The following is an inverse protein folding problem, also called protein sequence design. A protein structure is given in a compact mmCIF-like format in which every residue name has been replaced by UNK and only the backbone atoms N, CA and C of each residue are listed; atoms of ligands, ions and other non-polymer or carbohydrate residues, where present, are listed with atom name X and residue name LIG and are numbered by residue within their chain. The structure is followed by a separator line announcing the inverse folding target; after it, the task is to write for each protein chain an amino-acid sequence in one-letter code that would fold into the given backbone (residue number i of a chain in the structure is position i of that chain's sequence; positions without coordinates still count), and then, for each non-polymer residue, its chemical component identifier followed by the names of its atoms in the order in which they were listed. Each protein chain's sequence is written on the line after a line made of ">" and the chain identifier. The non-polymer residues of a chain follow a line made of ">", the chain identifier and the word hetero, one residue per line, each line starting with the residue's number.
data_IF_197970803998
#
_entry.id   IF_197970803998
#
_cell.length_a   1.000
_cell.length_b   1.000
_cell.length_c   1.000
_cell.angle_alpha   90.00
_cell.angle_beta   90.00
_cell.angle_gamma   90.00
#
_symmetry.space_group_name_H-M   'P 1'
#
loop_
_entity.id
_entity.type
_entity.pdbx_description
1 polymer ?
#
# COMPACT_ATOMS: atom_id res chain seq x y z
N UNK A 1 10.85 14.52 14.42
CA UNK A 1 9.20 14.37 14.77
C UNK A 1 8.79 12.79 14.48
N UNK A 2 8.38 12.57 15.38
CA UNK A 2 7.57 10.74 15.04
C UNK A 2 6.38 11.19 14.38
N UNK A 3 6.90 10.16 13.11
CA UNK A 3 5.95 9.96 11.74
C UNK A 3 4.35 10.03 12.82
N UNK A 4 3.09 10.51 11.86
CA UNK A 4 1.48 10.46 12.46
C UNK A 4 1.14 8.96 12.82
N UNK A 5 1.96 7.89 12.05
CA UNK A 5 1.62 6.49 12.28
C UNK A 5 2.22 5.92 13.44
N UNK A 6 3.28 6.69 13.97
CA UNK A 6 3.99 5.80 15.71
C UNK A 6 3.23 6.59 16.59
N UNK A 7 2.50 7.59 16.50
CA UNK A 7 1.60 8.03 16.90
C UNK A 7 0.40 7.38 17.80
N UNK A 8 -0.55 7.44 16.16
CA UNK A 8 -1.43 6.59 16.28
C UNK A 8 -1.64 5.18 16.51
N UNK A 9 -0.24 4.34 16.46
CA UNK A 9 -0.09 3.68 17.28
C UNK A 9 0.35 3.53 18.95
N UNK A 10 0.90 4.19 19.25
CA UNK A 10 0.79 4.96 20.94
C UNK A 10 -0.40 4.77 21.21
N UNK A 11 -1.14 5.62 20.70
CA UNK A 11 -2.23 6.16 21.10
C UNK A 11 -3.21 4.66 21.18
N UNK A 12 -3.58 4.26 20.25
CA UNK A 12 -4.01 2.66 20.00
C UNK A 12 -3.52 1.86 21.45
N UNK A 13 -2.24 1.09 21.46
CA UNK A 13 -1.70 0.69 22.71
C UNK A 13 -2.26 1.01 24.23
N UNK A 14 -2.06 2.22 24.24
CA UNK A 14 -2.62 3.03 25.30
C UNK A 14 -4.27 3.08 25.46
N UNK A 15 -4.83 2.75 24.40
CA UNK A 15 -6.49 2.35 24.97
C UNK A 15 -6.51 1.58 24.83
N UNK A 16 -5.78 0.30 24.56
CA UNK A 16 -5.97 -0.78 24.56
C UNK A 16 -5.76 -1.30 26.29
N UNK A 17 -4.80 -0.91 27.28
CA UNK A 17 -4.39 -1.01 28.16
C UNK A 17 -5.42 -0.49 29.11
N UNK A 18 -5.71 0.98 28.99
CA UNK A 18 -6.64 1.50 29.80
C UNK A 18 -8.13 0.51 30.01
N UNK A 19 -8.48 -0.19 28.88
CA UNK A 19 -9.41 -0.59 28.92
C UNK A 19 -9.26 -2.00 29.19
N UNK A 20 -8.38 -3.06 29.54
CA UNK A 20 -7.28 -3.75 30.27
C UNK A 20 -7.93 -3.48 31.35
N UNK A 21 -7.48 -2.35 32.05
CA UNK A 21 -7.20 -2.00 33.43
C UNK A 21 -8.24 -1.75 34.17
N UNK A 22 -9.17 -1.30 33.45
CA UNK A 22 -10.93 -0.90 33.58
C UNK A 22 -11.84 -2.02 33.78
N UNK A 23 -11.08 -3.73 32.84
CA UNK A 23 -11.94 -4.66 33.02
C UNK A 23 -11.36 -5.43 33.76
N UNK A 24 -10.12 -5.23 34.79
CA UNK A 24 -9.66 -5.27 35.86
C UNK A 24 -10.49 -5.14 36.78
N UNK A 25 -10.50 -3.53 37.08
CA UNK A 25 -10.81 -2.94 37.78
C UNK A 25 -12.35 -3.47 38.24
N UNK A 26 -13.55 -3.20 37.49
CA UNK A 26 -14.80 -4.18 37.61
C UNK A 26 -14.67 -5.35 38.32
N UNK A 27 -13.47 -6.01 37.41
CA UNK A 27 -13.56 -7.70 38.56
C UNK A 27 -13.79 -7.61 39.84
N UNK A 28 -12.32 -6.88 39.60
CA UNK A 28 -11.80 -6.82 41.50
C UNK A 28 -13.36 -6.02 42.57
N UNK A 29 -13.73 -5.20 41.61
CA UNK A 29 -14.90 -4.88 42.28
C UNK A 29 -16.31 -5.75 42.25
N UNK A 30 -16.14 -6.86 41.84
CA UNK A 30 -17.22 -7.81 41.77
C UNK A 30 -18.26 -7.25 41.21
N UNK A 31 -18.53 -6.55 40.46
CA UNK A 31 -19.29 -5.95 39.48
C UNK A 31 -19.28 -6.51 37.72
N UNK A 32 -17.94 -7.58 37.55
CA UNK A 32 -18.53 -8.25 36.81
C UNK A 32 -17.63 -9.89 37.68
N UNK A 33 -18.69 -10.66 36.47
CA UNK A 33 -18.15 -12.00 36.95
C UNK A 33 -17.06 -12.61 35.89
N UNK A 34 -16.10 -13.60 36.46
CA UNK A 34 -14.90 -14.50 35.46
C UNK A 34 -15.17 -14.52 33.96
N UNK A 35 -15.93 -14.84 33.58
CA UNK A 35 -16.92 -15.07 32.28
C UNK A 35 -17.25 -13.87 31.39
N UNK A 36 -17.86 -12.95 31.73
CA UNK A 36 -17.72 -11.61 31.30
C UNK A 36 -16.38 -11.04 31.11
N UNK A 37 -15.72 -10.96 31.97
CA UNK A 37 -13.84 -10.27 32.22
C UNK A 37 -13.16 -11.33 31.22
N UNK A 38 -13.60 -12.80 30.98
CA UNK A 38 -12.84 -13.33 29.89
C UNK A 38 -13.09 -12.56 28.77
N UNK A 39 -14.43 -12.99 28.27
CA UNK A 39 -14.73 -12.31 27.01
C UNK A 39 -14.77 -11.20 26.70
N UNK A 40 -14.37 -10.27 27.32
CA UNK A 40 -14.04 -9.05 27.06
C UNK A 40 -13.04 -8.77 26.77
N UNK A 41 -12.06 -9.47 27.41
CA UNK A 41 -10.56 -9.95 27.04
C UNK A 41 -10.09 -10.24 26.33
N UNK A 42 -10.64 -11.35 25.37
CA UNK A 42 -11.05 -11.84 24.43
C UNK A 42 -11.38 -10.90 23.27
N UNK A 43 -11.92 -9.89 23.46
CA UNK A 43 -12.77 -9.00 22.44
C UNK A 43 -11.39 -7.97 22.34
N UNK A 44 -10.94 -7.34 22.99
CA UNK A 44 -9.17 -6.40 23.28
C UNK A 44 -8.30 -7.66 22.61
N UNK A 45 -8.18 -8.32 22.92
CA UNK A 45 -6.74 -9.60 22.32
C UNK A 45 -7.55 -9.88 20.38
N UNK A 46 -8.31 -10.30 20.19
CA UNK A 46 -8.63 -9.84 18.42
C UNK A 46 -8.55 -8.69 17.80
N UNK A 47 -9.02 -7.39 18.70
CA UNK A 47 -8.58 -5.93 18.09
C UNK A 47 -7.26 -5.73 18.28
N UNK A 48 -6.46 -6.42 18.86
CA UNK A 48 -5.31 -6.04 18.72
C UNK A 48 -4.38 -7.19 17.68
N UNK A 49 -4.98 -8.30 17.27
CA UNK A 49 -4.42 -9.06 16.31
C UNK A 49 -5.12 -8.81 14.90
N UNK A 50 -6.12 -7.85 15.13
CA UNK A 50 -6.47 -7.47 13.73
C UNK A 50 -5.60 -6.13 13.33
N UNK A 51 -5.59 -5.51 14.29
CA UNK A 51 -4.13 -4.47 14.13
C UNK A 51 -3.17 -4.69 13.12
N UNK A 52 -2.23 -5.42 13.83
CA UNK A 52 -1.20 -5.72 14.11
C UNK A 52 -1.07 -6.23 12.27
N UNK A 53 -2.14 -7.40 11.80
CA UNK A 53 -2.85 -8.15 10.51
C UNK A 53 -2.17 -6.93 9.81
N UNK A 54 -3.44 -5.95 9.51
CA UNK A 54 -3.39 -4.61 9.21
C UNK A 54 -2.01 -3.62 8.81
N UNK A 55 -1.07 -3.56 9.76
CA UNK A 55 -0.20 -3.45 9.82
C UNK A 55 1.10 -3.66 8.93
N UNK A 56 1.04 -5.39 9.38
CA UNK A 56 1.83 -6.47 8.49
C UNK A 56 1.45 -5.87 7.03
N UNK A 57 0.09 -6.16 6.92
CA UNK A 57 -0.47 -6.01 5.19
C UNK A 57 0.18 -4.69 4.60
N UNK A 58 -0.35 -3.35 5.65
CA UNK A 58 0.26 -1.99 4.57
C UNK A 58 1.85 -2.05 4.25
N UNK A 59 3.07 -2.73 5.46
CA UNK A 59 3.77 -2.63 5.35
C UNK A 59 4.50 -3.24 3.78
N UNK A 60 3.95 -4.57 3.71
CA UNK A 60 4.18 -5.35 2.44
C UNK A 60 3.27 -4.87 1.39
N UNK A 61 2.36 -4.17 1.23
CA UNK A 61 1.69 -3.08 0.02
C UNK A 61 2.92 -1.99 -0.06
N UNK A 62 3.59 -1.52 0.77
CA UNK A 62 4.66 -0.08 0.94
C UNK A 62 5.66 -1.12 0.08
N UNK A 63 6.55 -1.93 0.49
CA UNK A 63 7.57 -2.51 -0.11
C UNK A 63 7.08 -2.91 -1.60
N UNK A 64 5.93 -3.84 -1.91
CA UNK A 64 5.56 -4.32 -3.75
C UNK A 64 5.70 -2.52 -4.10
N UNK A 65 4.87 -1.60 -3.91
CA UNK A 65 4.97 -0.47 -4.77
C UNK A 65 6.05 0.66 -5.14
N UNK A 66 6.87 0.11 -4.02
CA UNK A 66 8.22 0.81 -3.46
C UNK A 66 9.23 -0.30 -4.57
N UNK A 67 9.17 -1.19 -4.56
CA UNK A 67 10.07 -1.86 -6.12
C UNK A 67 9.62 -1.61 -7.89
N UNK A 68 7.99 -1.62 -7.30
CA UNK A 68 7.02 -0.98 -8.83
C UNK A 68 7.34 0.49 -9.65
N UNK A 69 7.81 1.38 -8.79
CA UNK A 69 8.20 2.42 -8.48
C UNK A 69 9.71 2.87 -8.93
N UNK A 70 10.30 2.25 -8.01
CA UNK A 70 12.09 2.35 -8.50
C UNK A 70 12.46 1.53 -9.92
N UNK A 71 11.57 0.12 -10.29
CA UNK A 71 11.39 -0.23 -11.73
C UNK A 71 10.99 0.69 -12.78
N UNK A 72 10.07 1.43 -12.34
CA UNK A 72 9.80 2.42 -13.52
C UNK A 72 10.56 3.84 -13.47
N UNK A 73 11.53 3.97 -12.22
CA UNK A 73 12.20 5.23 -12.64
C UNK A 73 13.27 5.42 -13.45
N UNK A 74 13.80 3.64 -13.45
CA UNK A 74 15.05 3.63 -14.47
C UNK A 74 14.93 3.28 -15.86
N UNK A 75 13.83 2.83 -16.17
CA UNK A 75 13.12 2.49 -17.57
C UNK A 75 13.49 3.32 -18.55
N UNK A 76 14.22 3.16 -19.80
CA UNK A 76 14.13 4.41 -20.81
C UNK A 76 13.31 3.49 -21.73
N UNK A 77 12.68 3.48 -23.11
CA UNK A 77 12.46 2.40 -23.83
C UNK A 77 13.36 2.51 -24.76
N UNK A 78 13.80 1.34 -25.73
CA UNK A 78 14.82 2.07 -26.86
C UNK A 78 13.85 1.38 -28.42
N UNK A 79 14.11 1.89 -29.35
CA UNK A 79 13.72 1.38 -30.49
C UNK A 79 13.88 -0.11 -30.98
N UNK A 80 12.75 -0.01 -31.40
CA UNK A 80 11.69 -1.59 -31.09
C UNK A 80 11.13 -2.51 -29.93
N UNK A 81 11.65 -1.92 -28.92
CA UNK A 81 10.40 -2.18 -27.78
C UNK A 81 9.42 -2.73 -28.13
N UNK A 82 8.82 -3.48 -26.90
CA UNK A 82 7.59 -3.90 -27.31
C UNK A 82 6.96 -2.97 -26.24
N UNK A 83 5.96 -2.55 -25.94
CA UNK A 83 5.57 -1.55 -24.46
C UNK A 83 3.58 -1.71 -24.85
N UNK A 84 3.25 -1.00 -23.79
CA UNK A 84 1.54 -1.50 -23.28
C UNK A 84 1.99 0.35 -22.75
N UNK A 85 0.99 0.59 -23.90
CA UNK A 85 -0.16 1.86 -23.64
C UNK A 85 -0.72 1.99 -22.19
N UNK A 86 -0.80 2.87 -21.05
CA UNK A 86 -1.84 2.75 -19.91
C UNK A 86 -3.46 3.44 -20.04
N UNK A 87 -3.49 4.47 -21.43
CA UNK A 87 -4.63 4.88 -21.61
C UNK A 87 -5.08 4.43 -22.34
N UNK A 88 -5.21 3.09 -22.80
CA UNK A 88 -5.61 2.26 -24.21
C UNK A 88 -6.08 0.77 -23.51
N UNK A 89 -6.04 1.19 -22.75
CA UNK A 89 -6.30 -0.31 -21.76
C UNK A 89 -5.34 -1.25 -21.67
N UNK A 90 -4.15 -1.14 -21.92
CA UNK A 90 -2.44 -1.85 -21.74
C UNK A 90 -2.31 -2.53 -23.39
N UNK A 91 -2.69 -1.99 -24.33
CA UNK A 91 -2.27 -1.91 -25.70
C UNK A 91 -1.39 -2.50 -26.32
N UNK A 92 -0.93 -3.16 -26.71
CA UNK A 92 0.46 -3.04 -27.02
C UNK A 92 0.94 -2.15 -28.43
N UNK A 93 2.19 -1.83 -28.65
CA UNK A 93 2.45 -1.11 -29.39
C UNK A 93 4.50 -1.20 -29.74
N UNK A 94 5.09 -0.85 -30.56
CA UNK A 94 5.87 -0.85 -30.45
C UNK A 94 6.55 0.53 -30.63
N UNK A 95 7.85 0.91 -30.36
CA UNK A 95 8.39 1.77 -30.07
C UNK A 95 9.24 2.25 -31.62
N UNK A 96 9.15 3.32 -31.94
CA UNK A 96 9.90 3.53 -33.33
C UNK A 96 10.96 4.81 -32.82
N UNK A 97 10.66 5.43 -31.59
CA UNK A 97 11.67 7.03 -31.71
C UNK A 97 11.97 7.34 -30.11
N UNK A 98 12.46 7.55 -29.32
CA UNK A 98 12.05 8.26 -28.28
C UNK A 98 13.21 9.34 -28.13
N UNK A 99 12.55 10.45 -27.77
CA UNK A 99 13.18 11.69 -28.02
C UNK A 99 13.56 12.68 -26.06
N UNK A 100 14.80 12.16 -25.81
CA UNK A 100 15.04 12.33 -24.17
C UNK A 100 14.49 13.90 -23.66
N UNK A 101 14.63 15.01 -24.65
CA UNK A 101 15.07 16.04 -24.33
C UNK A 101 13.41 16.70 -23.67
N UNK A 102 12.59 16.14 -25.03
CA UNK A 102 10.84 16.07 -24.16
C UNK A 102 10.32 15.17 -23.23
N UNK A 103 11.03 13.88 -22.94
CA UNK A 103 10.73 12.69 -22.62
C UNK A 103 9.35 12.36 -23.27
N UNK A 104 9.17 12.28 -24.64
CA UNK A 104 7.83 11.83 -24.95
C UNK A 104 8.39 10.53 -26.25
N UNK A 105 8.01 9.42 -26.03
CA UNK A 105 8.08 8.19 -27.22
C UNK A 105 6.70 8.34 -28.05
N UNK A 106 7.82 7.78 -29.40
CA UNK A 106 6.79 7.60 -30.50
C UNK A 106 6.35 6.08 -30.69
N UNK A 107 5.38 5.36 -30.72
CA UNK A 107 5.13 4.22 -30.63
C UNK A 107 4.28 4.05 -31.74
N UNK A 108 4.42 3.01 -32.41
CA UNK A 108 3.40 2.39 -33.63
C UNK A 108 2.79 1.32 -32.92
N UNK A 109 1.54 0.87 -33.65
CA UNK A 109 0.28 -0.22 -33.21
C UNK A 109 -0.26 -0.26 -34.95
N UNK A 110 0.03 -1.51 -35.59
CA UNK A 110 -0.07 -1.84 -36.54
C UNK A 110 0.55 -0.69 -37.95
N UNK A 111 -0.67 -0.21 -38.77
CA UNK A 111 -0.54 1.14 -39.35
C UNK A 111 -0.36 2.69 -39.01
N UNK A 112 -0.95 2.60 -37.72
CA UNK A 112 -1.04 4.10 -36.71
C UNK A 112 0.61 4.20 -35.79
N UNK A 113 1.06 5.29 -36.07
CA UNK A 113 1.35 6.16 -35.37
C UNK A 113 1.51 7.20 -34.08
N UNK A 114 1.59 7.15 -33.15
CA UNK A 114 1.19 8.12 -32.18
C UNK A 114 2.59 8.38 -31.30
N UNK A 115 2.52 9.49 -30.68
CA UNK A 115 3.59 9.79 -29.67
C UNK A 115 2.91 10.35 -28.24
N UNK A 116 3.11 9.67 -27.05
CA UNK A 116 3.07 9.68 -25.91
C UNK A 116 4.13 10.08 -24.79
N UNK A 117 4.15 10.23 -23.81
CA UNK A 117 4.55 10.46 -22.64
C UNK A 117 5.51 9.29 -21.99
N UNK A 118 6.47 9.16 -21.87
CA UNK A 118 6.94 7.85 -20.82
C UNK A 118 6.50 7.71 -19.76
N UNK A 119 5.39 8.29 -19.03
CA UNK A 119 4.64 7.70 -18.20
C UNK A 119 3.46 7.42 -18.47
N UNK A 120 2.78 7.23 -19.57
CA UNK A 120 1.72 6.87 -20.12
C UNK A 120 1.63 5.01 -20.90
N UNK A 121 3.30 4.90 -20.44
CA UNK A 121 3.86 3.64 -20.99
C UNK A 121 3.92 2.49 -19.93
N UNK A 122 3.92 0.89 -20.13
CA UNK A 122 4.47 0.24 -19.37
C UNK A 122 4.59 -1.04 -19.84
N UNK A 123 5.61 -2.26 -19.52
CA UNK A 123 6.07 -3.08 -20.10
C UNK A 123 5.22 -4.18 -20.55
#
# INVERSE_FOLDING_TARGET
>A
MRSMLAKEEEDFYSSCVACVDQALALYESREWDHSRTDAFLRTIERGVRRRTTELAVAAQVKEVSVEAEADNALWFPKKGDRVKLKRLGGTKATVVGFNKTNQTVTVRKGTITMTCTLGDLSR
#
